data_IF_979755874916
#
_entry.id   IF_979755874916
#
_cell.length_a   1.000
_cell.length_b   1.000
_cell.length_c   1.000
_cell.angle_alpha   90.00
_cell.angle_beta   90.00
_cell.angle_gamma   90.00
#
_symmetry.space_group_name_H-M   'P 1'
#
loop_
_entity.id
_entity.type
_entity.pdbx_description
1 polymer ?
#
# COMPACT_ATOMS: atom_id res chain seq x y z
N UNK A 1 -15.52 -14.52 0.70
CA UNK A 1 -15.10 -14.08 -0.50
C UNK A 1 -13.95 -14.95 -1.02
N UNK A 2 -13.63 -14.98 -2.43
CA UNK A 2 -12.40 -15.52 -2.94
C UNK A 2 -11.11 -15.34 -3.05
N UNK A 3 -10.23 -15.98 -2.75
CA UNK A 3 -8.76 -15.24 -3.04
C UNK A 3 -8.25 -15.48 -4.17
N UNK A 4 -7.89 -14.86 -4.88
CA UNK A 4 -7.45 -14.27 -6.21
C UNK A 4 -6.18 -14.38 -6.71
N UNK A 5 -5.46 -13.71 -5.60
CA UNK A 5 -4.01 -13.25 -6.00
C UNK A 5 -3.14 -12.81 -4.12
N UNK A 6 -2.54 -13.26 -4.07
CA UNK A 6 -1.11 -12.65 -2.64
C UNK A 6 0.00 -12.70 -2.96
N UNK A 7 0.82 -11.51 -2.43
CA UNK A 7 1.97 -11.38 -2.77
C UNK A 7 2.45 -10.79 -1.62
N UNK A 8 4.06 -11.03 -1.45
CA UNK A 8 4.49 -10.15 -0.31
C UNK A 8 5.56 -9.52 -0.36
N UNK A 9 5.80 -7.85 0.36
CA UNK A 9 6.55 -6.71 -0.15
C UNK A 9 7.94 -7.08 1.22
N UNK A 10 8.84 -7.56 0.89
CA UNK A 10 9.65 -7.76 2.13
C UNK A 10 10.16 -6.42 2.40
N UNK A 11 9.76 -5.03 2.74
CA UNK A 11 10.60 -4.23 2.84
C UNK A 11 9.57 -3.30 4.12
N UNK A 12 10.16 -2.54 4.94
CA UNK A 12 9.63 -1.98 5.96
C UNK A 12 8.78 -1.57 5.19
N UNK A 13 6.93 -1.87 5.81
CA UNK A 13 6.11 -0.54 5.66
C UNK A 13 6.45 0.94 5.82
N UNK A 14 5.87 1.45 5.13
CA UNK A 14 5.91 3.22 4.79
C UNK A 14 4.33 3.90 4.61
N UNK A 15 4.15 5.33 5.27
CA UNK A 15 3.25 5.83 4.64
C UNK A 15 3.77 7.21 4.13
N UNK A 16 3.01 7.90 3.14
CA UNK A 16 2.64 9.00 2.52
C UNK A 16 2.99 10.00 3.42
N UNK A 17 1.73 10.11 4.27
CA UNK A 17 1.85 11.43 5.18
C UNK A 17 2.89 11.71 6.25
N UNK A 18 3.85 10.93 6.76
CA UNK A 18 4.54 11.06 7.43
C UNK A 18 5.74 11.27 6.32
N UNK A 19 6.98 12.27 6.88
CA UNK A 19 7.54 12.73 6.34
C UNK A 19 7.29 13.61 4.96
N UNK A 20 6.18 14.03 4.65
CA UNK A 20 5.76 15.02 3.92
C UNK A 20 6.63 16.23 3.69
N UNK A 21 7.30 16.73 2.44
CA UNK A 21 8.14 17.71 2.51
C UNK A 21 7.67 19.05 1.78
N UNK A 22 8.25 20.18 2.17
CA UNK A 22 7.11 21.59 1.18
C UNK A 22 8.45 22.00 0.65
N UNK A 23 7.94 22.16 -0.38
CA UNK A 23 9.55 22.42 -1.45
C UNK A 23 8.76 23.51 -2.30
N UNK A 24 9.79 24.83 -2.51
CA UNK A 24 9.23 25.53 -3.68
C UNK A 24 9.74 25.43 -5.17
N UNK A 25 8.64 25.49 -5.72
CA UNK A 25 8.41 25.41 -7.08
C UNK A 25 7.73 26.57 -7.81
N UNK A 26 8.12 26.95 -8.81
CA UNK A 26 7.54 28.25 -9.85
C UNK A 26 7.21 29.26 -8.82
N UNK A 27 7.81 30.15 -7.45
CA UNK A 27 7.25 30.68 -6.57
C UNK A 27 5.90 30.21 -5.26
N UNK A 28 5.51 29.35 -5.81
CA UNK A 28 5.10 28.68 -4.52
C UNK A 28 5.36 27.30 -3.82
N UNK A 29 4.98 27.36 -2.98
CA UNK A 29 5.31 26.23 -1.84
C UNK A 29 4.03 24.88 -2.07
N UNK A 30 4.68 23.88 -2.12
CA UNK A 30 3.84 22.79 -2.36
C UNK A 30 4.84 21.49 -1.60
N UNK A 31 3.45 20.59 -1.00
CA UNK A 31 4.06 19.31 -0.13
C UNK A 31 3.98 18.57 -1.55
N UNK A 32 5.06 17.88 -1.03
CA UNK A 32 5.43 16.54 -2.32
C UNK A 32 5.53 14.82 -1.08
N UNK A 33 5.69 13.59 -1.74
CA UNK A 33 5.87 12.74 -0.88
C UNK A 33 7.01 12.76 -0.23
N UNK A 34 7.41 12.50 0.59
CA UNK A 34 8.71 12.00 1.07
C UNK A 34 10.15 11.46 0.25
N UNK A 35 11.28 11.50 0.45
CA UNK A 35 12.23 10.83 -0.35
C UNK A 35 11.66 9.54 0.42
N UNK A 36 11.80 9.11 1.49
CA UNK A 36 11.42 7.32 1.54
C UNK A 36 10.39 7.00 1.03
N UNK A 37 9.25 7.55 0.78
CA UNK A 37 8.39 7.17 0.16
C UNK A 37 8.37 6.82 -1.09
N UNK A 38 9.02 8.14 -1.71
CA UNK A 38 9.36 7.92 -3.27
C UNK A 38 10.58 6.53 -3.58
N UNK A 39 11.19 6.43 -2.62
CA UNK A 39 12.42 5.10 -2.66
C UNK A 39 11.22 3.84 -2.41
N UNK A 40 10.49 3.55 -1.37
CA UNK A 40 9.28 2.80 -1.55
C UNK A 40 8.67 2.24 -2.38
N UNK A 41 8.55 3.19 -2.84
CA UNK A 41 7.52 2.88 -4.24
C UNK A 41 7.43 2.33 -5.16
N UNK A 42 9.39 3.05 -5.30
CA UNK A 42 9.79 2.13 -6.50
C UNK A 42 10.45 0.67 -6.19
N UNK A 43 11.02 0.57 -4.91
CA UNK A 43 11.93 -0.79 -4.30
C UNK A 43 10.32 -1.96 -4.93
N UNK A 44 9.14 -1.06 -4.60
CA UNK A 44 7.82 -2.07 -4.35
C UNK A 44 7.48 -2.74 -5.78
N UNK A 45 8.14 -2.06 -6.60
CA UNK A 45 7.56 -2.31 -8.28
C UNK A 45 7.78 -3.63 -8.77
N UNK A 46 8.98 -4.59 -7.63
CA UNK A 46 9.56 -6.09 -8.29
C UNK A 46 8.70 -6.81 -7.48
N UNK A 47 8.21 -6.75 -6.52
CA UNK A 47 7.20 -7.58 -5.33
C UNK A 47 5.95 -7.19 -5.73
N UNK A 48 5.34 -6.21 -6.61
CA UNK A 48 4.11 -6.13 -6.87
C UNK A 48 3.61 -6.66 -8.51
N UNK A 49 2.74 -7.75 -7.97
CA UNK A 49 2.64 -8.61 -9.58
C UNK A 49 1.79 -6.97 -10.55
N UNK A 50 1.96 -7.20 -11.89
CA UNK A 50 1.17 -6.44 -12.82
C UNK A 50 0.14 -7.24 -13.73
N UNK A 51 -0.88 -7.61 -12.45
CA UNK A 51 -2.06 -8.26 -12.77
C UNK A 51 -3.50 -7.53 -13.55
N UNK A 52 -3.55 -5.95 -13.55
CA UNK A 52 -4.69 -5.19 -13.93
C UNK A 52 -5.74 -5.80 -13.61
N UNK A 53 -5.84 -6.11 -12.67
CA UNK A 53 -7.17 -6.32 -12.09
C UNK A 53 -8.41 -5.06 -12.02
N UNK A 54 -9.15 -5.31 -12.16
CA UNK A 54 -10.57 -4.38 -13.28
C UNK A 54 -11.85 -4.56 -12.41
N UNK A 55 -11.81 -5.82 -11.19
CA UNK A 55 -13.20 -6.79 -10.78
C UNK A 55 -12.99 -5.63 -9.42
N UNK A 56 -13.99 -5.75 -8.65
CA UNK A 56 -14.16 -5.70 -7.57
C UNK A 56 -13.53 -6.59 -6.44
N UNK A 57 -12.86 -5.76 -5.53
CA UNK A 57 -12.08 -6.85 -5.06
C UNK A 57 -12.00 -6.47 -3.46
N UNK A 58 -11.69 -7.18 -2.67
CA UNK A 58 -11.24 -6.68 -1.37
C UNK A 58 -10.11 -6.85 -0.87
N UNK A 59 -9.26 -5.77 -0.73
CA UNK A 59 -7.36 -5.56 -0.40
C UNK A 59 -7.43 -5.86 1.66
N UNK A 60 -6.57 -6.90 1.59
CA UNK A 60 -6.26 -7.60 3.09
C UNK A 60 -5.12 -7.05 3.08
N UNK A 61 -4.27 -6.08 3.97
CA UNK A 61 -2.82 -6.43 4.02
C UNK A 61 -2.59 -6.63 5.66
N UNK A 62 -1.53 -7.29 5.53
CA UNK A 62 -0.96 -7.45 7.04
C UNK A 62 0.09 -6.94 7.01
N UNK A 63 0.06 -5.50 7.87
CA UNK A 63 1.47 -4.98 8.24
C UNK A 63 2.52 -5.19 9.07
N UNK A 64 3.88 -5.35 9.09
CA UNK A 64 4.45 -6.25 9.74
C UNK A 64 5.65 -5.40 10.00
N UNK A 65 5.27 -4.21 11.10
CA UNK A 65 5.93 -3.18 11.89
C UNK A 65 7.63 -3.54 12.63
N UNK A 66 8.64 -2.95 12.08
CA UNK A 66 9.63 -3.51 12.76
C UNK A 66 9.56 -2.76 14.23
N UNK A 67 8.76 -1.53 14.57
CA UNK A 67 8.55 -1.24 16.31
C UNK A 67 7.40 -1.54 16.62
N UNK A 68 7.11 -0.99 17.63
CA UNK A 68 5.59 -0.89 18.29
C UNK A 68 4.92 0.63 17.85
N UNK A 69 5.89 1.51 17.40
CA UNK A 69 5.40 2.85 17.31
C UNK A 69 3.85 3.04 16.12
N UNK A 70 3.35 4.08 17.37
CA UNK A 70 2.14 4.26 16.52
C UNK A 70 2.20 4.45 15.04
N UNK A 71 1.38 3.90 14.60
CA UNK A 71 0.88 4.31 12.81
C UNK A 71 -0.21 3.91 12.75
N UNK A 72 -0.92 4.59 11.44
CA UNK A 72 -2.23 4.79 10.92
C UNK A 72 -2.32 3.93 9.81
N UNK A 73 -3.24 3.02 10.67
CA UNK A 73 -3.81 1.70 9.40
C UNK A 73 -4.40 2.57 8.21
N UNK A 74 -5.01 3.18 8.16
CA UNK A 74 -5.72 3.83 6.68
C UNK A 74 -4.50 4.83 5.80
N UNK A 75 -3.65 5.63 6.83
CA UNK A 75 -2.75 5.90 6.33
C UNK A 75 -1.44 4.81 5.49
N UNK A 76 -1.16 3.62 5.69
CA UNK A 76 -0.65 2.31 5.45
C UNK A 76 -1.90 1.84 4.31
N UNK A 77 -2.89 2.22 3.89
CA UNK A 77 -3.53 1.18 2.96
C UNK A 77 -3.41 2.20 2.24
N UNK A 78 -3.35 3.53 2.27
CA UNK A 78 -3.29 4.57 1.13
C UNK A 78 -1.82 4.61 0.33
N UNK A 79 -0.77 4.07 1.06
CA UNK A 79 0.21 3.77 0.59
C UNK A 79 0.63 2.53 -0.58
N UNK A 80 0.01 1.77 0.42
CA UNK A 80 -0.06 0.32 -0.62
C UNK A 80 -1.04 0.78 -1.90
N UNK A 81 -2.06 0.96 -1.63
CA UNK A 81 -2.96 1.41 -3.18
C UNK A 81 -2.77 2.02 -4.00
N UNK A 82 -1.69 3.11 -3.78
CA UNK A 82 -1.52 4.09 -4.47
C UNK A 82 0.05 3.25 -5.58
N UNK A 83 0.53 1.86 -4.83
CA UNK A 83 2.00 1.56 -5.09
C UNK A 83 1.11 0.40 -6.13
N UNK A 84 0.22 -0.07 -5.85
CA UNK A 84 -0.81 -1.11 -6.68
C UNK A 84 -1.29 -0.66 -7.83
N UNK A 85 -1.68 0.47 -7.84
CA UNK A 85 -1.97 1.54 -8.94
C UNK A 85 -1.01 1.91 -10.32
N UNK A 86 0.04 2.01 -8.97
CA UNK A 86 1.48 2.81 -10.00
C UNK A 86 1.75 1.73 -10.66
N UNK A 87 2.22 0.40 -10.03
CA UNK A 87 2.88 -0.69 -10.34
C UNK A 87 1.76 -1.68 -11.49
N UNK A 88 0.27 -0.86 -11.61
CA UNK A 88 -0.48 -1.81 -12.41
C UNK A 88 -0.90 -3.17 -12.14
N UNK A 89 -1.23 -3.47 -10.40
CA UNK A 89 -1.33 -4.33 -9.66
C UNK A 89 -2.93 -4.39 -10.31
N UNK A 90 -3.61 -2.98 -9.66
CA UNK A 90 -4.63 -2.77 -9.83
C UNK A 90 -5.02 -1.49 -10.68
N UNK A 91 -6.46 -1.31 -11.59
CA UNK A 91 -6.73 -0.28 -12.16
C UNK A 91 -7.05 0.76 -11.53
N UNK A 92 -7.43 0.98 -10.30
CA UNK A 92 -7.73 2.17 -9.86
C UNK A 92 -7.62 1.51 -8.46
N UNK A 93 -8.17 2.52 -7.34
CA UNK A 93 -8.22 2.28 -5.93
C UNK A 93 -9.72 2.92 -5.41
N UNK A 94 -10.37 3.56 -6.33
CA UNK A 94 -11.86 3.61 -5.80
C UNK A 94 -12.72 2.46 -5.69
N UNK A 95 -13.74 3.29 -5.42
CA UNK A 95 -14.58 2.22 -4.92
C UNK A 95 -15.04 1.03 -5.88
N UNK A 96 -15.30 1.69 -7.07
CA UNK A 96 -15.43 0.06 -7.85
C UNK A 96 -14.54 -0.52 -8.20
N UNK A 97 -13.24 -0.71 -7.85
CA UNK A 97 -11.94 -1.74 -7.70
C UNK A 97 -12.23 -1.78 -6.19
N UNK A 98 -11.63 -1.21 -5.57
CA UNK A 98 -11.84 -1.62 -4.24
C UNK A 98 -12.85 -1.48 -3.22
N UNK A 99 -13.82 -2.51 -2.94
CA UNK A 99 -15.13 -2.23 -1.79
C UNK A 99 -14.73 -2.41 -0.69
N UNK A 100 -13.51 -2.59 -0.29
CA UNK A 100 -13.72 -3.05 1.33
C UNK A 100 -11.67 -3.22 1.85
N UNK A 101 -11.25 -3.35 2.46
CA UNK A 101 -9.71 -3.86 3.81
C UNK A 101 -10.48 -4.66 4.51
N UNK A 102 -10.92 -5.67 4.61
CA UNK A 102 -11.16 -6.32 5.74
C UNK A 102 -10.12 -7.10 5.78
N UNK A 103 -9.80 -7.47 7.07
CA UNK A 103 -8.91 -8.21 8.05
C UNK A 103 -7.39 -7.68 7.37
N UNK A 104 -7.83 -6.61 6.82
CA UNK A 104 -6.13 -5.32 7.46
C UNK A 104 -5.75 -5.39 8.89
N UNK A 105 -4.42 -5.55 9.22
CA UNK A 105 -3.86 -5.40 10.67
C UNK A 105 -2.52 -4.68 10.80
N UNK A 106 -2.47 -3.57 11.90
CA UNK A 106 -1.20 -3.48 11.82
C UNK A 106 -0.15 -4.75 12.85
N UNK A 107 0.66 -5.27 12.83
CA UNK A 107 0.91 -6.35 13.54
C UNK A 107 2.73 -5.63 13.84
N UNK A 108 2.93 -6.83 14.15
CA UNK A 108 5.08 -6.64 14.71
C UNK A 108 5.72 -7.76 14.19
N UNK A 109 6.87 -7.46 13.44
CA UNK A 109 7.89 -8.58 13.48
C UNK A 109 9.07 -7.85 13.37
N UNK A 110 9.44 -7.78 14.32
CA UNK A 110 10.91 -7.09 14.60
C UNK A 110 12.05 -7.51 13.13
N UNK A 111 11.92 -8.64 13.63
CA UNK A 111 13.10 -9.58 12.45
C UNK A 111 12.86 -9.43 10.73
N UNK A 112 11.49 -9.37 10.49
CA UNK A 112 11.30 -9.34 9.52
C UNK A 112 9.77 -8.47 8.82
N UNK A 113 10.15 -7.16 9.22
CA UNK A 113 8.88 -6.60 8.53
C UNK A 113 8.81 -6.62 7.08
N UNK A 114 7.50 -6.38 6.99
CA UNK A 114 6.71 -6.50 5.26
C UNK A 114 5.11 -6.60 5.33
N UNK A 115 5.03 -6.28 4.34
CA UNK A 115 3.59 -6.16 3.96
C UNK A 115 2.96 -7.65 3.38
N UNK A 116 2.11 -7.93 3.69
CA UNK A 116 1.57 -9.42 3.21
C UNK A 116 0.07 -9.07 2.58
N UNK A 117 -0.14 -9.00 1.48
CA UNK A 117 -1.35 -8.83 0.64
C UNK A 117 -1.86 -9.99 0.10
N UNK A 118 -3.39 -10.09 0.44
CA UNK A 118 -4.18 -10.45 -0.20
C UNK A 118 -5.61 -10.28 -0.59
N UNK A 119 -6.08 -10.60 -2.09
CA UNK A 119 -6.97 -9.77 -2.93
C UNK A 119 -8.13 -10.74 -3.18
N UNK A 120 -9.19 -10.44 -2.52
CA UNK A 120 -10.41 -11.56 -2.68
C UNK A 120 -11.27 -10.73 -3.43
N UNK A 121 -12.34 -11.71 -4.29
CA UNK A 121 -13.12 -11.27 -4.66
C UNK A 121 -14.76 -11.71 -4.10
N UNK A 122 -15.57 -11.10 -4.48
CA UNK A 122 -17.02 -11.21 -3.37
C UNK A 122 -17.55 -12.99 -4.35
N UNK A 123 -18.05 -13.40 -3.22
CA UNK A 123 -18.75 -14.42 -4.34
C UNK A 123 -19.93 -14.12 -4.41
N UNK A 124 -20.38 -14.98 -5.82
CA UNK A 124 -21.24 -14.69 -6.37
C UNK A 124 -23.09 -15.48 -5.17
#
# INVERSE_FOLDING_TARGET
MELILTFTIPITPVTKKNHQQIVKAGGRYIVVPSKQYKEYEKATKQYIPDAEISERINVKALYYMPTKRRVDLTNLNEALHDCMVKHKCIQDDNSNIIFGTDGSRVLYDKDFPRTEVYIEVEDD
#
